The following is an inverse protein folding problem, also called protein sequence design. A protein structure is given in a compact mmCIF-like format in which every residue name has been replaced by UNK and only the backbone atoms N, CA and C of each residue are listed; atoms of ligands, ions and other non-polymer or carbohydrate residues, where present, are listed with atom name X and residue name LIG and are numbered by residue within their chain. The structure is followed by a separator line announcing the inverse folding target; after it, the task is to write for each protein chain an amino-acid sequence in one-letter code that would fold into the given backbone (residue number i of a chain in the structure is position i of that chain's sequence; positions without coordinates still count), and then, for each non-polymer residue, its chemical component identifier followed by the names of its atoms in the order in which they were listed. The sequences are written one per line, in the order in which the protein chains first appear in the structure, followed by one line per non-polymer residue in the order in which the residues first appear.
data_IF_259640074823
#
_entry.id   IF_259640074823
#
_cell.length_a   1.000
_cell.length_b   1.000
_cell.length_c   1.000
_cell.angle_alpha   90.00
_cell.angle_beta   90.00
_cell.angle_gamma   90.00
#
_symmetry.space_group_name_H-M   'P 1'
#
loop_
_entity.id
_entity.type
_entity.pdbx_description
1 polymer ?
#
# COMPACT_ATOMS: atom_id res chain seq x y z
N UNK A 1 -26.40 -4.64 -23.57
CA UNK A 1 -26.41 -5.33 -22.39
C UNK A 1 -25.95 -4.67 -21.29
N UNK A 2 -26.74 -4.25 -20.42
CA UNK A 2 -27.50 -3.25 -19.03
C UNK A 2 -26.08 -3.18 -18.26
N UNK A 3 -25.28 -1.41 -17.63
CA UNK A 3 -24.28 -1.77 -17.02
C UNK A 3 -24.97 -2.12 -15.42
N UNK A 4 -26.09 -2.43 -15.24
CA UNK A 4 -27.10 -2.63 -14.20
C UNK A 4 -26.66 -4.36 -13.98
N UNK A 5 -26.55 -5.27 -15.34
CA UNK A 5 -26.55 -6.72 -15.40
C UNK A 5 -25.46 -7.23 -14.77
N UNK A 6 -23.89 -6.36 -14.83
CA UNK A 6 -22.51 -6.21 -14.81
C UNK A 6 -22.25 -6.03 -13.13
N UNK A 7 -23.38 -4.70 -12.63
CA UNK A 7 -22.95 -4.61 -11.60
C UNK A 7 -24.09 -5.41 -10.01
N UNK A 8 -24.59 -7.10 -11.19
CA UNK A 8 -25.37 -7.58 -9.94
C UNK A 8 -24.58 -8.62 -9.91
N UNK A 9 -23.73 -9.19 -10.63
CA UNK A 9 -22.67 -10.71 -10.69
C UNK A 9 -21.47 -9.73 -9.94
N UNK A 10 -21.50 -10.15 -8.83
CA UNK A 10 -20.04 -9.63 -7.73
C UNK A 10 -18.63 -9.96 -8.49
N UNK A 11 -18.59 -9.59 -9.88
CA UNK A 11 -17.36 -9.72 -10.43
C UNK A 11 -16.61 -8.82 -10.91
N UNK A 12 -16.97 -7.89 -10.83
CA UNK A 12 -16.83 -6.65 -11.52
C UNK A 12 -16.14 -5.08 -10.39
N UNK A 13 -16.47 -4.73 -9.32
CA UNK A 13 -15.91 -3.97 -8.20
C UNK A 13 -15.98 -4.26 -6.96
N UNK A 14 -14.51 -3.84 -6.58
CA UNK A 14 -14.13 -3.98 -4.69
C UNK A 14 -14.68 -2.87 -4.54
N UNK A 15 -15.99 -2.05 -4.76
CA UNK A 15 -16.39 -0.68 -4.05
C UNK A 15 -17.28 -1.22 -3.15
N UNK A 16 -17.07 -0.88 -2.12
CA UNK A 16 -17.98 -0.80 -0.38
C UNK A 16 -18.69 -0.01 0.03
N UNK A 17 -19.86 -0.37 0.58
CA UNK A 17 -19.88 1.20 1.32
C UNK A 17 -19.79 1.25 2.60
N UNK A 18 -19.66 2.58 3.36
CA UNK A 18 -18.99 2.43 4.81
C UNK A 18 -19.76 1.83 5.85
N UNK A 19 -20.42 1.39 5.98
CA UNK A 19 -21.06 0.54 6.95
C UNK A 19 -20.88 -0.70 6.75
N UNK A 20 -20.02 -1.25 5.79
CA UNK A 20 -19.10 -2.50 5.38
C UNK A 20 -18.39 -2.76 6.28
N UNK A 21 -17.17 -1.50 6.32
CA UNK A 21 -16.00 -1.45 6.75
C UNK A 21 -15.76 -2.24 7.79
N UNK A 22 -14.94 -2.92 8.10
CA UNK A 22 -14.36 -3.33 9.71
C UNK A 22 -12.76 -3.17 9.66
N UNK A 23 -12.19 -2.71 10.71
CA UNK A 23 -11.09 -3.10 11.69
C UNK A 23 -10.19 -4.31 11.08
N UNK A 24 -9.16 -3.74 10.58
CA UNK A 24 -8.37 -4.39 9.67
C UNK A 24 -8.30 -5.34 7.99
N UNK A 25 -9.23 -4.03 7.65
CA UNK A 25 -9.29 -4.08 6.00
C UNK A 25 -8.48 -3.37 5.58
N UNK A 26 -7.80 -4.06 4.34
CA UNK A 26 -7.17 -3.20 3.56
C UNK A 26 -8.39 -2.36 2.58
N UNK A 27 -7.60 -1.14 2.46
CA UNK A 27 -8.88 -0.56 1.60
C UNK A 27 -7.99 0.59 0.52
N UNK A 28 -8.55 0.50 -0.44
CA UNK A 28 -7.77 1.36 -1.37
C UNK A 28 -9.08 2.70 -2.36
N UNK A 29 -8.33 3.15 -2.66
CA UNK A 29 -9.46 4.49 -3.31
C UNK A 29 -8.91 4.92 -4.39
N UNK A 30 -9.85 5.22 -5.97
CA UNK A 30 -8.37 5.59 -7.15
C UNK A 30 -8.74 7.32 -6.69
N UNK A 31 -7.54 7.46 -7.47
CA UNK A 31 -7.25 9.40 -7.13
C UNK A 31 -6.64 9.16 -8.84
N UNK A 32 -6.62 10.83 -8.99
CA UNK A 32 -6.58 11.30 -10.67
C UNK A 32 -7.13 10.58 -11.35
N UNK A 33 -8.42 10.36 -11.55
CA UNK A 33 -9.07 9.91 -12.69
C UNK A 33 -8.56 7.82 -12.89
N UNK A 34 -8.41 7.49 -11.76
CA UNK A 34 -8.19 5.98 -12.10
C UNK A 34 -6.75 5.73 -12.72
N UNK A 35 -5.54 6.72 -12.69
CA UNK A 35 -4.36 6.48 -12.69
C UNK A 35 -3.54 5.50 -11.28
N UNK A 36 -4.02 5.96 -10.16
CA UNK A 36 -3.33 5.67 -8.97
C UNK A 36 -4.12 5.15 -8.03
N UNK A 37 -4.14 4.48 -6.90
CA UNK A 37 -4.79 3.85 -6.12
C UNK A 37 -3.78 4.57 -5.09
N UNK A 38 -4.41 4.94 -3.92
CA UNK A 38 -3.62 4.86 -2.62
C UNK A 38 -4.53 3.86 -1.69
N UNK A 39 -3.56 2.72 -0.34
CA UNK A 39 -3.80 2.07 -0.21
C UNK A 39 -3.77 2.27 1.37
N UNK A 40 -4.56 1.71 2.16
CA UNK A 40 -4.57 1.79 3.81
C UNK A 40 -5.17 0.59 4.39
N UNK A 41 -4.79 0.78 5.94
CA UNK A 41 -5.57 -0.23 6.57
C UNK A 41 -6.24 0.26 7.18
N UNK A 42 -7.73 0.13 7.08
CA UNK A 42 -8.72 0.53 8.20
C UNK A 42 -8.30 0.09 9.74
N UNK A 43 -8.13 0.79 10.73
CA UNK A 43 -7.93 0.85 11.90
C UNK A 43 -9.68 0.83 13.10
N UNK A 44 -11.00 1.26 12.33
CA UNK A 44 -12.09 1.49 12.95
C UNK A 44 -11.71 3.07 13.24
N UNK A 45 -12.85 3.23 13.99
CA UNK A 45 -13.35 4.89 14.06
C UNK A 45 -13.43 5.84 13.40
N UNK A 46 -13.12 5.55 12.21
CA UNK A 46 -13.33 5.80 11.23
C UNK A 46 -11.88 6.43 10.83
N UNK A 47 -10.86 5.79 11.04
CA UNK A 47 -9.39 5.99 10.95
C UNK A 47 -9.11 5.00 10.56
N UNK A 48 -7.69 5.45 9.13
CA UNK A 48 -6.56 4.81 8.41
C UNK A 48 -5.59 5.02 8.75
N UNK A 49 -4.51 3.77 9.06
CA UNK A 49 -3.15 4.16 8.90
C UNK A 49 -2.88 3.64 7.49
N UNK A 50 -2.01 4.46 7.01
CA UNK A 50 -0.92 3.94 5.56
C UNK A 50 -0.19 4.83 5.50
N UNK A 51 0.52 4.53 4.49
CA UNK A 51 1.85 5.08 3.69
C UNK A 51 1.90 6.38 3.09
N UNK A 52 2.27 7.38 3.18
CA UNK A 52 2.84 8.69 2.73
C UNK A 52 4.27 8.89 2.40
N UNK A 53 4.91 9.17 1.05
CA UNK A 53 5.83 10.17 0.79
C UNK A 53 5.66 11.14 1.06
N UNK A 54 6.81 12.01 1.48
CA UNK A 54 6.90 13.54 1.98
C UNK A 54 6.73 14.20 0.63
N UNK A 55 6.30 15.33 0.75
CA UNK A 55 6.46 16.41 -0.58
C UNK A 55 7.91 17.45 0.04
N UNK A 56 8.54 16.63 -0.56
CA UNK A 56 10.27 17.33 -0.15
C UNK A 56 10.94 17.50 -1.55
N UNK A 57 10.54 18.13 -2.47
CA UNK A 57 11.66 18.16 -3.77
C UNK A 57 11.06 19.42 -4.75
N UNK A 58 10.97 20.69 -3.78
CA UNK A 58 11.13 22.16 -4.87
C UNK A 58 12.58 21.83 -6.00
N UNK A 59 12.56 20.77 -6.66
CA UNK A 59 13.60 21.07 -7.95
C UNK A 59 12.56 21.70 -8.77
N UNK A 60 12.90 23.27 -8.80
CA UNK A 60 12.65 23.97 -9.84
C UNK A 60 12.57 23.54 -11.22
N UNK A 61 11.48 23.29 -11.47
CA UNK A 61 11.72 22.41 -12.86
C UNK A 61 10.25 22.10 -13.67
N UNK A 62 9.58 22.38 -12.76
CA UNK A 62 7.82 22.50 -13.76
C UNK A 62 7.10 21.72 -14.81
N UNK A 63 8.32 20.21 -13.83
CA UNK A 63 7.85 18.92 -14.91
C UNK A 63 6.39 18.40 -14.48
N UNK A 64 5.44 17.93 -15.40
CA UNK A 64 4.30 17.58 -14.70
C UNK A 64 3.60 16.11 -13.75
N UNK A 65 4.59 15.76 -13.25
CA UNK A 65 5.16 14.70 -12.30
C UNK A 65 5.27 15.56 -10.83
N UNK A 66 5.14 16.78 -11.00
CA UNK A 66 5.22 17.20 -9.49
C UNK A 66 3.86 17.05 -8.98
N UNK A 67 2.77 17.09 -9.63
CA UNK A 67 1.54 17.09 -9.65
C UNK A 67 0.90 15.90 -8.95
N UNK A 68 2.01 14.46 -9.19
CA UNK A 68 1.09 13.29 -9.55
C UNK A 68 1.12 12.69 -7.64
N UNK A 69 2.55 13.08 -7.32
CA UNK A 69 2.75 12.55 -6.05
C UNK A 69 2.11 13.77 -4.75
N UNK A 70 1.33 14.23 -4.51
CA UNK A 70 0.75 14.60 -3.54
C UNK A 70 -0.05 13.78 -3.03
N UNK A 71 -0.09 12.91 -1.65
CA UNK A 71 -0.81 12.41 -1.24
C UNK A 71 -0.93 13.80 0.07
N UNK A 72 -1.69 14.80 -0.54
CA UNK A 72 -2.36 15.85 0.23
C UNK A 72 -3.31 15.03 0.67
N UNK A 73 -2.83 14.58 2.17
CA UNK A 73 -3.72 14.99 3.57
C UNK A 73 -4.01 16.27 2.99
N UNK A 74 -5.38 16.59 3.05
CA UNK A 74 -5.69 18.26 2.59
C UNK A 74 -5.50 19.07 3.53
N UNK A 75 -3.89 19.69 3.36
CA UNK A 75 -3.12 20.63 4.02
C UNK A 75 -4.62 22.06 3.61
N UNK A 76 -5.75 21.87 4.45
CA UNK A 76 -6.18 22.93 4.72
C UNK A 76 -6.05 24.41 5.11
N UNK A 77 -4.60 24.49 4.55
CA UNK A 77 -3.47 25.56 5.01
C UNK A 77 -4.45 27.13 4.42
N UNK A 78 -5.32 27.09 3.70
CA UNK A 78 -6.05 27.83 3.51
C UNK A 78 -7.64 27.66 3.32
N UNK A 79 -8.39 27.19 3.92
CA UNK A 79 -9.49 27.56 4.03
C UNK A 79 -10.42 26.83 5.56
N UNK A 80 -10.32 25.71 5.56
CA UNK A 80 -10.82 24.14 6.55
C UNK A 80 -10.28 23.55 7.35
N UNK A 81 -9.11 23.63 8.36
CA UNK A 81 -8.43 22.19 8.95
C UNK A 81 -9.50 21.22 9.23
N UNK A 82 -8.83 19.96 9.13
CA UNK A 82 -9.68 18.80 9.34
C UNK A 82 -10.08 18.94 10.99
N UNK A 83 -11.30 18.62 11.27
CA UNK A 83 -11.49 18.73 13.19
C UNK A 83 -11.14 17.52 13.68
N UNK A 84 -11.50 16.26 12.98
CA UNK A 84 -11.10 14.94 13.26
C UNK A 84 -9.48 14.54 12.74
N UNK A 85 -8.54 15.06 12.05
CA UNK A 85 -6.79 14.87 11.75
C UNK A 85 -6.65 15.97 12.99
N UNK A 86 -5.38 15.14 14.00
CA UNK A 86 -4.91 16.37 14.46
C UNK A 86 -3.61 17.26 13.28
N UNK A 87 -3.03 18.11 13.71
CA UNK A 87 -1.84 18.78 12.67
C UNK A 87 -0.85 18.07 12.64
N UNK A 88 -1.11 17.40 11.12
CA UNK A 88 -0.08 16.78 10.76
C UNK A 88 0.84 17.07 9.55
N UNK A 89 2.17 17.60 10.76
CA UNK A 89 2.91 18.36 10.59
C UNK A 89 4.05 17.41 9.29
N UNK A 90 3.89 17.52 8.05
CA UNK A 90 5.03 16.91 7.12
C UNK A 90 5.81 15.86 7.73
N UNK A 91 4.70 14.66 8.10
CA UNK A 91 4.94 13.16 8.23
C UNK A 91 5.05 12.91 6.84
N UNK A 92 6.56 12.70 6.81
CA UNK A 92 6.56 11.26 5.58
C UNK A 92 7.02 9.68 6.64
N UNK A 93 6.22 8.83 5.77
CA UNK A 93 6.64 7.21 6.22
C UNK A 93 5.06 6.93 6.73
N UNK A 94 5.21 6.40 8.39
CA UNK A 94 3.45 5.64 8.18
C UNK A 94 2.64 7.11 8.85
N UNK A 95 1.58 6.89 8.47
CA UNK A 95 0.53 7.89 8.82
C UNK A 95 -0.41 7.72 9.49
N UNK A 96 -1.68 8.47 10.42
CA UNK A 96 -2.82 7.95 10.62
C UNK A 96 -3.89 9.28 10.09
N UNK A 97 -5.11 9.12 9.12
CA UNK A 97 -5.81 10.11 9.06
C UNK A 97 -7.06 9.52 9.45
N UNK A 98 -8.09 10.75 9.28
CA UNK A 98 -9.97 10.22 9.24
C UNK A 98 -10.11 9.90 7.56
N UNK A 99 -11.03 8.34 7.56
CA UNK A 99 -11.12 7.88 6.53
C UNK A 99 -11.76 9.06 5.38
N UNK A 100 -12.52 10.22 5.47
CA UNK A 100 -12.38 11.47 4.55
C UNK A 100 -11.37 11.83 3.97
N UNK A 101 -10.94 11.76 4.88
CA UNK A 101 -8.66 12.48 4.72
C UNK A 101 -8.12 11.60 3.23
N UNK A 102 -8.27 10.67 4.25
CA UNK A 102 -7.44 9.28 3.21
C UNK A 102 -8.56 9.22 2.14
N UNK A 103 -9.63 8.97 1.77
CA UNK A 103 -10.91 9.05 0.76
C UNK A 103 -10.64 10.28 0.06
N UNK A 104 -10.21 11.57 0.21
CA UNK A 104 -10.30 12.36 -0.57
C UNK A 104 -11.22 13.27 -1.79
N UNK A 105 -12.61 12.58 -1.38
CA UNK A 105 -13.72 12.71 -2.06
C UNK A 105 -13.80 11.23 -2.84
N UNK A 106 -13.15 10.67 -3.22
CA UNK A 106 -12.96 9.26 -3.82
C UNK A 106 -13.81 7.69 -3.03
N UNK A 107 -14.29 7.24 -3.69
CA UNK A 107 -14.67 5.57 -3.16
C UNK A 107 -13.55 5.09 -2.48
N UNK A 108 -14.73 4.04 -1.49
CA UNK A 108 -14.01 2.96 -0.50
C UNK A 108 -13.96 1.85 -1.70
N UNK A 109 -12.99 1.74 -2.06
CA UNK A 109 -13.13 -0.27 -2.34
C UNK A 109 -12.24 -1.12 -1.70
N UNK A 110 -12.07 -2.25 -1.44
CA UNK A 110 -11.90 -3.59 -0.48
C UNK A 110 -10.77 -3.93 -1.10
N UNK A 111 -9.48 -4.53 -0.79
CA UNK A 111 -8.67 -5.21 -1.48
C UNK A 111 -8.57 -6.75 -0.94
N UNK A 112 -8.86 -7.49 -2.18
CA UNK A 112 -8.98 -8.52 -2.15
C UNK A 112 -7.99 -9.49 -1.34
N UNK A 113 -7.99 -10.34 -0.50
CA UNK A 113 -6.80 -11.64 -0.09
C UNK A 113 -7.83 -13.40 -0.31
N UNK A 114 -6.08 -14.36 -0.86
CA UNK A 114 -6.80 -15.44 -1.24
C UNK A 114 -7.92 -16.05 -2.41
N UNK A 115 -7.56 -15.01 -3.53
CA UNK A 115 -8.41 -14.76 -4.71
C UNK A 115 -7.38 -16.14 -5.21
N UNK A 116 -8.25 -16.85 -6.54
CA UNK A 116 -8.21 -18.21 -7.17
C UNK A 116 -7.22 -17.33 -8.13
N UNK A 117 -6.15 -17.62 -8.83
CA UNK A 117 -5.05 -17.33 -9.88
C UNK A 117 -6.55 -16.97 -11.20
N UNK A 118 -7.24 -17.91 -11.24
CA UNK A 118 -8.46 -17.36 -12.46
C UNK A 118 -9.00 -16.16 -12.11
N UNK A 119 -9.47 -15.53 -10.75
CA UNK A 119 -9.98 -14.60 -10.35
C UNK A 119 -8.68 -13.50 -10.72
N UNK A 120 -7.96 -13.80 -10.14
CA UNK A 120 -6.61 -12.70 -10.25
C UNK A 120 -6.09 -12.29 -11.77
N UNK A 121 -6.37 -13.24 -12.76
CA UNK A 121 -6.14 -12.83 -14.08
C UNK A 121 -7.24 -12.43 -14.62
N UNK A 122 -8.36 -12.70 -14.61
CA UNK A 122 -9.31 -11.73 -14.97
C UNK A 122 -9.84 -10.54 -14.26
N UNK A 123 -8.89 -9.90 -13.56
CA UNK A 123 -8.93 -8.48 -12.44
C UNK A 123 -8.39 -7.52 -13.54
N UNK A 124 -9.15 -6.53 -14.32
CA UNK A 124 -8.63 -5.78 -15.51
C UNK A 124 -7.28 -5.06 -14.69
N UNK A 125 -7.49 -4.44 -13.50
CA UNK A 125 -6.22 -3.76 -12.85
C UNK A 125 -5.59 -4.33 -11.60
N UNK A 126 -3.95 -3.98 -11.48
CA UNK A 126 -3.22 -3.99 -10.46
C UNK A 126 -3.69 -3.45 -9.49
N UNK A 127 -3.39 -3.83 -7.78
CA UNK A 127 -3.61 -3.56 -7.07
C UNK A 127 -5.04 -3.29 -6.24
N UNK A 128 -5.45 -4.60 -6.82
CA UNK A 128 -6.97 -4.94 -6.20
C UNK A 128 -6.95 -5.72 -5.50
N UNK A 129 -6.50 -7.17 -5.94
CA UNK A 129 -6.78 -8.39 -5.14
C UNK A 129 -5.16 -8.94 -4.70
N UNK A 130 -5.05 -10.26 -3.89
CA UNK A 130 -3.59 -10.92 -3.96
C UNK A 130 -4.26 -12.77 -3.77
N UNK A 131 -3.39 -13.25 -4.29
CA UNK A 131 -3.13 -15.00 -4.28
C UNK A 131 -2.92 -15.00 -2.51
N UNK A 132 -2.46 -14.26 -1.76
CA UNK A 132 -1.48 -14.64 -0.75
C UNK A 132 -2.68 -14.52 0.34
N UNK A 133 -3.11 -15.33 0.96
CA UNK A 133 -3.92 -14.96 2.46
C UNK A 133 -3.68 -13.67 3.06
N UNK A 134 -4.57 -13.64 3.82
CA UNK A 134 -4.37 -12.34 4.83
C UNK A 134 -3.88 -12.99 6.74
N UNK A 135 -2.85 -12.51 7.17
CA UNK A 135 -2.98 -12.91 8.79
C UNK A 135 -4.54 -12.34 9.40
N UNK A 136 -4.99 -12.40 10.33
CA UNK A 136 -6.08 -12.59 11.31
C UNK A 136 -5.99 -11.06 11.46
N UNK A 137 -6.86 -10.17 11.68
CA UNK A 137 -7.23 -8.76 11.82
C UNK A 137 -6.59 -8.22 12.87
N UNK A 138 -6.88 -8.78 14.04
CA UNK A 138 -5.84 -8.11 15.21
C UNK A 138 -4.50 -8.31 14.95
N UNK A 139 -3.49 -9.20 14.43
CA UNK A 139 -2.22 -9.08 14.21
C UNK A 139 -1.61 -8.09 13.18
N UNK A 140 -3.04 -7.85 12.15
CA UNK A 140 -2.80 -6.82 11.20
C UNK A 140 -2.89 -5.71 11.80
N UNK A 141 -4.03 -4.84 12.56
CA UNK A 141 -4.12 -3.70 13.14
C UNK A 141 -2.87 -3.68 14.15
N UNK A 142 -2.38 -4.16 14.87
CA UNK A 142 -1.28 -4.62 15.70
C UNK A 142 0.18 -4.13 15.04
N UNK A 143 0.03 -4.87 13.70
CA UNK A 143 1.39 -4.50 12.86
C UNK A 143 1.34 -2.69 12.55
N UNK A 144 0.43 -2.28 11.72
CA UNK A 144 -0.15 -1.03 11.38
C UNK A 144 0.06 -0.31 12.45
N UNK A 145 -0.64 -0.45 14.05
CA UNK A 145 -0.61 0.66 15.06
C UNK A 145 1.62 0.54 15.19
N UNK A 146 1.95 -0.46 14.87
CA UNK A 146 3.03 -0.80 15.77
C UNK A 146 4.03 0.02 15.11
N UNK A 147 3.66 0.07 13.58
CA UNK A 147 4.81 0.79 11.82
C UNK A 147 4.26 2.52 12.53
N UNK A 148 2.73 2.29 12.40
CA UNK A 148 2.73 4.27 13.28
C UNK A 148 3.69 4.84 14.42
N UNK A 149 3.19 3.93 15.42
CA UNK A 149 4.18 4.33 16.43
C UNK A 149 5.48 4.34 16.87
N UNK A 150 6.02 3.54 16.11
CA UNK A 150 8.09 3.67 15.75
C UNK A 150 8.28 4.33 14.27
N UNK A 151 7.58 4.75 13.43
CA UNK A 151 8.07 5.54 12.25
C UNK A 151 8.57 4.55 11.62
N UNK A 152 8.15 3.60 11.61
CA UNK A 152 8.75 2.02 10.75
C UNK A 152 8.62 2.07 9.35
N UNK A 153 9.01 1.21 8.52
CA UNK A 153 8.67 0.72 7.17
C UNK A 153 9.50 1.06 6.28
N UNK A 154 10.40 2.24 6.67
CA UNK A 154 11.72 2.72 6.13
C UNK A 154 11.92 3.55 5.11
N UNK A 155 12.59 3.86 4.28
CA UNK A 155 12.76 4.84 2.83
C UNK A 155 13.11 4.05 1.74
N UNK A 156 11.98 3.29 1.85
CA UNK A 156 11.87 2.55 0.10
C UNK A 156 11.53 2.97 -0.47
N UNK A 157 12.49 3.35 -1.46
CA UNK A 157 12.92 4.09 -2.85
C UNK A 157 11.41 4.76 -3.76
N UNK A 158 11.05 6.06 -3.70
CA UNK A 158 10.09 6.63 -4.02
C UNK A 158 9.93 6.49 -5.12
N UNK A 159 8.41 5.44 -5.13
CA UNK A 159 7.87 5.08 -6.67
C UNK A 159 6.64 4.60 -6.23
N UNK A 160 5.16 5.10 -6.64
CA UNK A 160 4.00 4.76 -6.59
C UNK A 160 3.44 3.27 -5.63
N UNK A 161 4.06 2.54 -5.26
CA UNK A 161 3.94 0.55 -4.87
C UNK A 161 3.90 1.12 -3.53
N UNK A 162 4.54 2.25 -2.89
CA UNK A 162 4.79 2.00 -1.05
C UNK A 162 3.65 1.61 -0.43
N UNK A 163 2.78 2.20 -0.78
CA UNK A 163 1.24 1.80 0.36
C UNK A 163 0.89 0.77 0.27
N UNK A 164 0.59 0.38 -1.13
CA UNK A 164 -0.13 -0.58 -1.36
C UNK A 164 0.90 -2.06 -1.17
N UNK A 165 2.55 -2.09 -1.24
CA UNK A 165 3.11 -2.53 -0.68
C UNK A 165 3.10 -2.67 1.71
N UNK A 166 2.83 -1.56 1.69
CA UNK A 166 2.43 -1.34 3.85
C UNK A 166 1.26 -1.84 3.52
N UNK A 167 0.41 -1.84 3.15
CA UNK A 167 -0.98 -2.47 3.02
C UNK A 167 -1.06 -4.09 3.14
N UNK A 168 0.16 -4.21 1.72
CA UNK A 168 0.14 -5.77 1.64
C UNK A 168 0.82 -6.54 2.44
N UNK A 169 1.85 -5.70 3.52
CA UNK A 169 2.87 -6.04 4.17
C UNK A 169 2.05 -6.29 5.59
N UNK A 170 1.07 -5.10 5.70
CA UNK A 170 0.21 -5.15 7.25
C UNK A 170 -0.40 -5.98 7.18
N UNK A 171 -0.87 -7.02 6.11
CA UNK A 171 -2.04 -7.97 5.65
C UNK A 171 -1.47 -9.29 5.54
N UNK A 172 -0.32 -9.82 5.15
CA UNK A 172 0.53 -10.67 5.29
C UNK A 172 1.81 -11.01 5.87
N UNK A 173 2.60 -9.84 6.24
CA UNK A 173 3.45 -10.21 6.91
C UNK A 173 4.66 -10.78 5.99
N UNK A 174 4.48 -10.36 4.39
CA UNK A 174 5.45 -11.25 3.62
C UNK A 174 6.31 -9.37 2.89
N UNK A 175 7.31 -9.77 2.95
CA UNK A 175 8.33 -8.68 1.88
C UNK A 175 8.83 -9.35 0.71
N UNK A 176 9.25 -8.90 -0.82
CA UNK A 176 9.96 -9.01 -1.66
C UNK A 176 11.14 -9.32 -0.96
N UNK A 177 11.86 -10.31 -0.78
CA UNK A 177 13.41 -10.04 -0.36
C UNK A 177 14.57 -9.51 -1.57
N UNK A 178 14.36 -8.34 -1.24
CA UNK A 178 15.69 -7.14 -2.10
C UNK A 178 16.89 -6.60 -0.83
N UNK A 179 16.33 -7.16 0.08
CA UNK A 179 17.26 -5.96 1.04
C UNK A 179 17.89 -6.55 2.23
N UNK A 180 17.15 -7.66 2.58
CA UNK A 180 17.00 -8.52 3.97
C UNK A 180 18.94 -9.54 4.38
N UNK A 181 19.29 -9.78 2.58
CA UNK A 181 20.60 -10.42 2.43
C UNK A 181 21.77 -9.26 1.89
N UNK A 182 22.58 -8.61 2.90
CA UNK A 182 23.60 -8.06 3.09
C UNK A 182 24.62 -9.17 1.80
N UNK A 183 24.98 -9.01 0.39
CA UNK A 183 25.83 -9.03 -0.43
C UNK A 183 25.22 -10.65 -1.23
N UNK A 184 24.69 -9.88 -2.35
CA UNK A 184 25.31 -10.30 -3.80
C UNK A 184 25.33 -9.66 -5.00
N UNK A 185 26.42 -9.36 -5.09
CA UNK A 185 27.66 -8.20 -6.45
C UNK A 185 26.28 -8.35 -7.87
N UNK A 186 26.42 -7.29 -8.03
CA UNK A 186 25.92 -7.11 -9.57
C UNK A 186 26.12 -8.64 -10.28
N UNK A 187 24.74 -8.81 -11.11
CA UNK A 187 24.89 -9.25 -12.63
C UNK A 187 23.38 -8.88 -13.11
N UNK A 188 23.61 -8.25 -14.28
CA UNK A 188 22.30 -7.49 -14.51
C UNK A 188 21.92 -8.74 -15.75
N UNK A 189 20.89 -9.19 -15.06
CA UNK A 189 19.62 -10.34 -15.57
C UNK A 189 19.46 -9.79 -17.09
N UNK A 190 20.61 -10.43 -18.37
CA UNK A 190 19.61 -10.42 -19.58
C UNK A 190 18.10 -11.08 -19.37
N UNK A 191 17.14 -9.80 -19.65
CA UNK A 191 15.49 -10.49 -20.42
C UNK A 191 16.12 -10.96 -21.64
N UNK A 192 15.24 -12.27 -21.56
CA UNK A 192 15.24 -13.10 -22.80
C UNK A 192 13.90 -12.47 -23.88
N UNK A 193 14.73 -12.34 -25.15
CA UNK A 193 13.96 -11.51 -25.62
C UNK A 193 12.03 -12.02 -25.79
N UNK A 194 12.21 -13.80 -25.74
CA UNK A 194 10.69 -14.32 -25.26
C UNK A 194 10.61 -13.31 -24.03
N UNK A 195 10.98 -13.30 -22.83
CA UNK A 195 10.13 -12.69 -21.71
C UNK A 195 9.93 -11.37 -22.21
N UNK A 196 10.41 -10.50 -23.33
CA UNK A 196 9.96 -9.33 -23.70
C UNK A 196 8.58 -9.25 -24.44
N UNK A 197 8.93 -10.29 -25.71
CA UNK A 197 7.34 -10.67 -26.29
C UNK A 197 6.44 -10.84 -25.59
N UNK A 198 6.25 -11.83 -24.99
CA UNK A 198 5.58 -12.35 -24.11
C UNK A 198 4.49 -10.80 -23.12
N UNK A 199 5.37 -9.81 -22.70
CA UNK A 199 5.00 -8.65 -21.94
C UNK A 199 4.08 -7.87 -22.98
N UNK A 200 4.30 -8.64 -24.44
CA UNK A 200 3.63 -7.73 -25.19
C UNK A 200 2.17 -8.02 -25.85
N UNK A 201 1.57 -9.54 -25.26
CA UNK A 201 0.59 -10.09 -25.40
C UNK A 201 -0.15 -9.91 -24.46
N UNK A 202 -1.37 -9.84 -24.60
CA UNK A 202 -2.59 -9.52 -22.90
C UNK A 202 -2.17 -10.84 -22.08
N UNK A 203 -2.14 -12.08 -22.68
CA UNK A 203 -2.04 -13.24 -21.71
C UNK A 203 -0.70 -13.50 -21.19
N UNK A 204 0.37 -13.15 -22.01
CA UNK A 204 1.62 -13.18 -21.32
C UNK A 204 1.86 -11.90 -20.30
N UNK A 205 1.46 -10.76 -20.49
CA UNK A 205 1.51 -9.72 -19.15
C UNK A 205 0.58 -10.20 -18.65
N UNK A 206 -0.42 -10.72 -17.98
CA UNK A 206 -1.64 -11.46 -16.88
C UNK A 206 -0.31 -12.78 -16.62
N UNK A 207 0.29 -13.50 -17.43
CA UNK A 207 0.98 -14.49 -16.43
C UNK A 207 1.98 -13.82 -15.99
N UNK A 208 3.07 -12.93 -16.40
CA UNK A 208 4.01 -12.45 -15.67
C UNK A 208 3.04 -11.61 -13.71
N UNK A 209 2.14 -10.89 -14.34
CA UNK A 209 1.04 -10.42 -13.25
C UNK A 209 0.90 -11.75 -12.20
N UNK A 210 0.67 -12.78 -12.71
CA UNK A 210 0.11 -13.87 -11.63
C UNK A 210 1.61 -14.17 -10.68
N UNK A 211 2.73 -14.44 -11.68
CA UNK A 211 3.83 -14.60 -11.21
C UNK A 211 4.22 -13.67 -10.22
N UNK A 212 4.19 -12.29 -10.46
CA UNK A 212 5.13 -11.24 -9.52
C UNK A 212 3.91 -10.97 -8.50
N UNK A 213 2.86 -11.56 -8.44
CA UNK A 213 1.89 -11.85 -7.28
C UNK A 213 2.53 -12.15 -5.84
N UNK A 214 2.51 -11.63 -4.47
CA UNK A 214 3.52 -12.12 -3.41
C UNK A 214 3.02 -13.48 -3.17
N UNK A 215 1.34 -13.83 -3.28
CA UNK A 215 1.31 -15.37 -2.91
C UNK A 215 1.93 -16.42 -3.92
N UNK A 216 2.56 -16.14 -4.99
CA UNK A 216 3.30 -17.11 -5.85
C UNK A 216 4.70 -16.85 -5.86
N UNK A 217 5.29 -15.98 -5.51
CA UNK A 217 6.67 -15.63 -5.38
C UNK A 217 7.38 -16.18 -4.57
N UNK A 218 8.54 -16.91 -4.63
CA UNK A 218 9.40 -17.82 -3.90
C UNK A 218 10.31 -17.25 -3.23
N UNK A 219 10.79 -16.05 -3.18
CA UNK A 219 11.75 -15.27 -2.83
C UNK A 219 10.57 -13.90 -1.57
N UNK A 220 9.62 -14.22 -1.86
CA UNK A 220 8.45 -13.35 -0.99
C UNK A 220 8.48 -14.16 0.47
N UNK A 221 9.15 -13.87 1.88
CA UNK A 221 9.73 -13.39 3.17
C UNK A 221 8.53 -13.11 4.05
N UNK A 222 8.26 -14.25 4.91
CA UNK A 222 7.44 -13.42 6.70
C UNK A 222 8.40 -13.01 7.16
N UNK A 223 8.14 -11.85 7.64
CA UNK A 223 9.45 -10.53 8.17
C UNK A 223 8.69 -10.37 9.19
N UNK A 224 9.16 -10.27 10.66
CA UNK A 224 8.60 -9.72 11.93
C UNK A 224 8.55 -8.07 11.68
N UNK A 225 7.66 -7.73 12.24
CA UNK A 225 7.25 -6.39 12.38
C UNK A 225 8.43 -5.10 13.00
N UNK A 226 9.30 -6.14 13.97
CA UNK A 226 10.13 -5.42 15.49
C UNK A 226 11.43 -5.17 13.71
N UNK A 227 11.49 -5.91 13.14
CA UNK A 227 12.95 -5.99 12.37
C UNK A 227 12.20 -4.61 11.41
N UNK A 228 11.50 -3.85 10.74
CA UNK A 228 10.93 -3.11 10.01
C UNK A 228 11.27 -1.75 11.17
N UNK A 229 11.94 -1.66 12.33
CA UNK A 229 11.96 -0.44 12.64
C UNK A 229 13.22 -0.14 12.88
N UNK A 230 14.34 1.13 12.83
CA UNK A 230 15.70 1.14 13.28
C UNK A 230 15.60 0.62 15.00
N UNK A 231 17.30 -0.07 15.08
CA UNK A 231 16.97 -0.41 16.63
C UNK A 231 17.61 0.68 17.08
N UNK A 232 17.45 2.27 17.00
CA UNK A 232 17.73 3.15 17.80
C UNK A 232 17.04 3.64 18.56
N UNK A 233 16.32 2.93 18.85
CA UNK A 233 15.12 3.11 20.02
C UNK A 233 14.89 2.10 21.03
N UNK A 234 16.21 0.62 21.08
CA UNK A 234 15.74 -0.22 22.38
C UNK A 234 16.69 -0.27 23.03
N UNK A 235 17.33 0.81 23.59
CA UNK A 235 17.92 1.12 24.76
C UNK A 235 17.54 2.50 25.39
N UNK A 236 17.20 2.62 25.84
CA UNK A 236 17.09 3.52 27.22
C UNK A 236 17.76 2.74 28.19
N UNK A 237 18.74 2.95 28.37
CA UNK A 237 19.74 2.41 29.49
C UNK A 237 20.07 3.79 30.24
N UNK A 238 19.36 3.10 31.65
CA UNK A 238 19.71 4.17 32.83
C UNK A 238 21.32 4.44 33.20
N UNK A 239 21.54 5.45 33.56
CA UNK A 239 22.66 6.20 33.56
C UNK A 239 22.40 7.07 34.85
N UNK A 240 22.88 6.32 36.22
CA UNK A 240 22.72 6.77 37.29
C UNK A 240 23.25 7.94 37.60
N UNK A 241 22.78 9.14 38.23
CA UNK A 241 23.55 9.94 39.58
C UNK A 241 24.02 9.14 40.49
N UNK A 242 25.24 9.45 40.65
CA UNK A 242 26.50 9.34 41.91
C UNK A 242 27.27 10.33 41.45
#
# INVERSE_FOLDING_TARGET
MDSHFLEKIGFISNQISRDKLKPGDHIYSWRNAYIYSHHGIYIGDEKVIHFTCGGGLETGTGTFLDKIVVSVIPNHKGDNPCSNCEEQLNLEGVISSCLDCFLAGGNIYLFEYSVSPAAFIAKPRRGTCTIAPSDPCDEVISRAKYLLLRNGFGDYHALENNCEDFAIYCKTSLLVGKDYVLGRGGQASSVSAAAWLAQLSPFGSKAIQLFADIGMRKDAIKVPVESLVPRAYATGTSRNRR
#
